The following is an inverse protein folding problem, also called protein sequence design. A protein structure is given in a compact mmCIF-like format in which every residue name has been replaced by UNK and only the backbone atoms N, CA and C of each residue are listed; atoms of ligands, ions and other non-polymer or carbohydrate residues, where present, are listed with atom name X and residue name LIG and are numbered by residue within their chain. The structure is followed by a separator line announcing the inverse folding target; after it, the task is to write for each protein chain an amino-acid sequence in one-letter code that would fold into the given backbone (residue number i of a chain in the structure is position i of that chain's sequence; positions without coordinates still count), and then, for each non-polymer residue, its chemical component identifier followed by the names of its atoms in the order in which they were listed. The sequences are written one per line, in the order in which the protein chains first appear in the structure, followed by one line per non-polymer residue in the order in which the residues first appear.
data_IF_684499365261
#
_entry.id   IF_684499365261
#
_cell.length_a   1.000
_cell.length_b   1.000
_cell.length_c   1.000
_cell.angle_alpha   90.00
_cell.angle_beta   90.00
_cell.angle_gamma   90.00
#
_symmetry.space_group_name_H-M   'P 1'
#
loop_
_entity.id
_entity.type
_entity.pdbx_description
1 polymer ?
#
# COMPACT_ATOMS: atom_id res chain seq x y z
N UNK A 1 -21.44 -26.21 43.66
CA UNK A 1 -22.94 -26.84 42.73
C UNK A 1 -23.29 -25.77 41.49
N UNK A 2 -22.06 -25.63 40.48
CA UNK A 2 -23.00 -26.35 39.15
C UNK A 2 -24.25 -25.89 39.17
N UNK A 3 -24.97 -25.37 37.92
CA UNK A 3 -24.02 -25.43 36.57
C UNK A 3 -25.09 -24.36 36.34
N UNK A 4 -24.58 -23.37 34.98
CA UNK A 4 -25.02 -23.43 33.75
C UNK A 4 -24.37 -23.09 32.42
N UNK A 5 -24.97 -24.12 31.71
CA UNK A 5 -23.61 -24.23 30.55
C UNK A 5 -24.61 -23.15 29.59
N UNK A 6 -23.60 -22.89 28.31
CA UNK A 6 -23.91 -22.32 27.24
C UNK A 6 -22.80 -22.44 26.32
N UNK A 7 -22.85 -23.76 25.28
CA UNK A 7 -22.02 -23.76 24.37
C UNK A 7 -22.61 -22.87 23.18
N UNK A 8 -21.54 -22.55 22.13
CA UNK A 8 -21.84 -22.29 20.63
C UNK A 8 -20.41 -21.73 20.23
N UNK A 9 -20.59 -22.31 18.70
CA UNK A 9 -19.41 -23.08 18.28
C UNK A 9 -18.24 -22.28 17.59
N UNK A 10 -17.20 -23.69 16.86
CA UNK A 10 -16.24 -23.39 16.65
C UNK A 10 -16.22 -23.12 15.16
N UNK A 11 -16.30 -21.85 14.95
CA UNK A 11 -16.19 -21.39 13.14
C UNK A 11 -14.72 -20.87 12.77
N UNK A 12 -14.55 -21.32 11.98
CA UNK A 12 -13.41 -20.52 10.95
C UNK A 12 -11.87 -20.59 11.47
N UNK A 13 -10.71 -21.34 11.10
CA UNK A 13 -9.44 -20.86 11.56
C UNK A 13 -9.40 -19.53 10.16
N UNK A 14 -9.41 -18.45 10.77
CA UNK A 14 -8.52 -17.35 10.13
C UNK A 14 -7.46 -17.72 9.38
N UNK A 15 -7.34 -17.51 8.53
CA UNK A 15 -6.37 -17.90 7.74
C UNK A 15 -5.04 -17.46 7.90
N UNK A 16 -4.03 -18.33 9.01
CA UNK A 16 -2.98 -17.73 9.78
C UNK A 16 -2.42 -16.95 8.56
N UNK A 17 -2.37 -15.84 9.36
CA UNK A 17 -1.87 -14.60 8.34
C UNK A 17 -0.22 -15.11 8.54
N UNK A 18 0.23 -15.41 7.86
CA UNK A 18 1.65 -16.07 7.76
C UNK A 18 2.52 -14.95 8.21
N UNK A 19 3.34 -14.92 9.22
CA UNK A 19 3.81 -13.75 10.03
C UNK A 19 4.41 -13.20 8.90
N UNK A 20 4.30 -12.23 8.57
CA UNK A 20 5.18 -10.49 7.42
C UNK A 20 6.28 -11.09 8.13
N UNK A 21 7.65 -12.24 7.11
CA UNK A 21 8.64 -12.08 7.74
C UNK A 21 9.56 -11.04 7.69
N UNK A 22 10.63 -11.06 8.53
CA UNK A 22 11.00 -9.84 9.73
C UNK A 22 11.71 -9.08 8.40
N UNK A 23 11.18 -7.86 8.83
CA UNK A 23 11.42 -6.69 7.37
C UNK A 23 12.99 -5.87 7.68
N UNK A 24 13.51 -6.55 8.19
CA UNK A 24 14.62 -5.69 8.71
C UNK A 24 16.08 -6.56 7.76
N UNK A 25 15.80 -7.45 7.18
CA UNK A 25 17.36 -8.64 6.73
C UNK A 25 17.23 -8.01 5.10
N UNK A 26 16.16 -7.67 4.70
CA UNK A 26 15.85 -7.38 3.12
C UNK A 26 16.32 -5.88 2.46
N UNK A 27 17.08 -5.87 1.45
CA UNK A 27 17.15 -4.76 0.90
C UNK A 27 15.90 -3.54 0.71
N UNK A 28 15.44 -2.82 0.96
CA UNK A 28 14.20 -2.02 1.01
C UNK A 28 13.74 -1.99 -0.25
N UNK A 29 14.64 -2.09 -1.38
CA UNK A 29 13.68 -2.24 -2.69
C UNK A 29 13.56 -3.27 -3.03
N UNK A 30 14.00 -4.71 -2.73
CA UNK A 30 13.34 -5.64 -2.82
C UNK A 30 12.28 -6.06 -2.07
N UNK A 31 12.23 -5.30 -0.98
CA UNK A 31 11.27 -5.52 -0.24
C UNK A 31 9.72 -5.11 -1.18
N UNK A 32 9.40 -3.88 -1.54
CA UNK A 32 9.03 -2.84 -2.28
C UNK A 32 8.68 -3.99 -3.39
N UNK A 33 9.38 -4.53 -4.22
CA UNK A 33 9.76 -5.27 -5.94
C UNK A 33 8.30 -6.31 -4.98
N UNK A 34 8.93 -7.43 -4.35
CA UNK A 34 9.07 -8.75 -3.98
C UNK A 34 7.81 -8.91 -3.05
N UNK A 35 7.83 -8.02 -1.88
CA UNK A 35 6.26 -8.26 -0.95
C UNK A 35 5.43 -7.42 -1.52
N UNK A 36 5.71 -6.10 -1.32
CA UNK A 36 5.13 -5.21 -1.41
C UNK A 36 4.18 -4.53 -2.67
N UNK A 37 4.92 -4.78 -3.86
CA UNK A 37 4.17 -5.30 -5.32
C UNK A 37 3.37 -5.53 -5.48
N UNK A 38 3.74 -7.44 -5.08
CA UNK A 38 1.95 -8.43 -5.58
C UNK A 38 1.36 -8.47 -3.98
N UNK A 39 1.82 -7.50 -2.88
CA UNK A 39 0.35 -7.35 -1.44
C UNK A 39 -0.36 -6.34 -2.56
N UNK A 40 -0.09 -5.12 -3.15
CA UNK A 40 -0.66 -4.09 -3.51
C UNK A 40 -1.61 -4.90 -4.31
N UNK A 41 -0.96 -4.96 -5.25
CA UNK A 41 -2.03 -5.84 -6.76
C UNK A 41 -2.75 -6.74 -5.84
N UNK A 42 -2.61 -8.09 -4.95
CA UNK A 42 -3.25 -8.65 -4.90
C UNK A 42 -4.80 -7.72 -4.19
N UNK A 43 -4.37 -6.95 -3.34
CA UNK A 43 -5.22 -6.43 -1.95
C UNK A 43 -6.22 -5.24 -3.26
N UNK A 44 -5.80 -4.74 -4.28
CA UNK A 44 -6.99 -3.79 -5.51
C UNK A 44 -7.10 -4.75 -6.06
N UNK A 45 -6.89 -5.87 -6.36
CA UNK A 45 -7.41 -6.72 -7.55
C UNK A 45 -8.74 -7.86 -6.18
N UNK A 46 -8.63 -7.99 -5.21
CA UNK A 46 -9.77 -8.43 -3.87
C UNK A 46 -11.01 -7.08 -3.89
N UNK A 47 -10.84 -6.00 -4.09
CA UNK A 47 -11.63 -4.88 -3.77
C UNK A 47 -12.01 -4.61 -5.31
N UNK A 48 -12.02 -6.00 -6.46
CA UNK A 48 -12.12 -5.68 -7.85
C UNK A 48 -11.37 -4.81 -9.22
N UNK A 49 -10.06 -4.17 -8.52
CA UNK A 49 -9.20 -3.90 -9.55
C UNK A 49 -8.88 -5.31 -10.76
N UNK A 50 -8.81 -5.20 -11.80
CA UNK A 50 -8.23 -5.94 -12.74
C UNK A 50 -7.38 -5.97 -13.74
N UNK A 51 -7.21 -4.46 -13.57
CA UNK A 51 -6.09 -3.65 -14.65
C UNK A 51 -4.97 -2.98 -14.32
N UNK A 52 -3.88 -3.48 -12.97
CA UNK A 52 -3.43 -2.54 -12.31
C UNK A 52 -2.27 -2.66 -12.71
N UNK A 53 -1.33 -1.88 -13.08
CA UNK A 53 -0.15 -1.87 -13.34
C UNK A 53 0.72 -1.39 -12.45
N UNK A 54 2.27 -1.71 -11.45
CA UNK A 54 2.65 -1.40 -10.73
C UNK A 54 4.00 -0.86 -11.20
N UNK A 55 4.78 0.03 -11.04
CA UNK A 55 6.08 0.14 -11.83
C UNK A 55 6.69 0.93 -10.41
N UNK A 56 7.83 0.40 -10.20
CA UNK A 56 8.94 1.07 -9.19
C UNK A 56 10.10 1.48 -9.72
N UNK A 57 10.35 2.79 -10.12
CA UNK A 57 12.20 3.38 -10.57
C UNK A 57 11.98 4.86 -9.71
N UNK A 58 13.58 4.74 -10.00
CA UNK A 58 14.10 6.13 -9.52
C UNK A 58 13.78 6.83 -10.80
N UNK A 59 12.96 8.11 -9.86
CA UNK A 59 12.66 9.54 -11.07
C UNK A 59 13.17 10.75 -10.16
N UNK A 60 13.16 11.68 -10.51
CA UNK A 60 12.93 12.86 -10.09
C UNK A 60 11.24 13.29 -9.79
N UNK A 61 11.64 13.10 -7.97
CA UNK A 61 9.79 14.09 -7.78
C UNK A 61 9.45 15.34 -8.64
N UNK A 62 8.05 14.85 -8.92
CA UNK A 62 7.48 16.38 -9.68
C UNK A 62 7.14 17.54 -9.01
N UNK A 63 7.53 17.52 -7.69
CA UNK A 63 7.58 18.93 -7.17
C UNK A 63 8.72 19.04 -6.41
N UNK A 64 9.54 18.40 -6.04
CA UNK A 64 10.90 18.76 -5.30
C UNK A 64 12.19 18.39 -6.59
N UNK A 65 12.42 17.74 -7.36
CA UNK A 65 13.03 17.70 -8.10
C UNK A 65 14.73 16.88 -7.78
N UNK A 66 14.31 16.17 -6.47
CA UNK A 66 15.39 14.84 -5.86
C UNK A 66 14.74 13.80 -6.61
N UNK A 67 15.92 12.94 -6.89
CA UNK A 67 16.24 12.18 -7.21
C UNK A 67 15.81 11.11 -6.08
N UNK A 68 14.14 9.79 -6.55
CA UNK A 68 14.22 9.11 -4.99
C UNK A 68 13.55 8.21 -6.10
N UNK A 69 13.33 7.43 -4.77
CA UNK A 69 12.60 5.94 -5.33
C UNK A 69 11.20 6.18 -5.10
N UNK A 70 10.48 6.05 -6.39
CA UNK A 70 8.90 6.21 -6.63
C UNK A 70 8.30 4.91 -6.80
N UNK A 71 7.46 4.51 -6.52
CA UNK A 71 6.27 3.01 -6.83
C UNK A 71 5.46 3.59 -7.64
N UNK A 72 5.34 3.62 -9.02
CA UNK A 72 3.89 4.40 -9.54
C UNK A 72 3.20 3.11 -9.97
N UNK A 73 1.23 3.02 -9.20
CA UNK A 73 0.60 2.23 -9.54
C UNK A 73 -0.25 3.28 -10.44
N UNK A 74 -0.83 2.61 -12.15
CA UNK A 74 -1.91 2.81 -12.67
C UNK A 74 -2.68 1.81 -12.87
N UNK A 75 -4.38 2.25 -12.67
CA UNK A 75 -4.68 0.80 -13.68
C UNK A 75 -5.98 1.69 -13.99
N UNK A 76 -7.08 1.08 -14.31
CA UNK A 76 -8.49 1.59 -14.92
C UNK A 76 -8.24 1.96 -16.61
N UNK A 77 -7.09 1.53 -17.28
CA UNK A 77 -6.62 2.21 -18.84
C UNK A 77 -5.78 3.36 -18.11
N UNK A 78 -5.37 3.64 -17.36
CA UNK A 78 -4.38 4.63 -16.71
C UNK A 78 -5.12 6.30 -16.29
N UNK A 79 -6.74 5.42 -15.87
CA UNK A 79 -7.46 6.72 -15.70
C UNK A 79 -6.90 7.27 -14.64
N UNK A 80 -6.34 6.45 -13.49
CA UNK A 80 -6.11 6.53 -11.98
C UNK A 80 -4.68 5.97 -11.44
N UNK A 81 -3.98 6.94 -10.79
CA UNK A 81 -2.84 6.39 -10.28
C UNK A 81 -2.40 6.75 -9.66
N UNK A 82 -1.71 6.40 -8.67
CA UNK A 82 -1.02 6.88 -7.44
C UNK A 82 0.60 6.51 -7.49
N UNK A 83 0.84 7.37 -6.72
CA UNK A 83 2.61 7.73 -6.54
C UNK A 83 3.11 7.63 -5.34
N UNK A 84 4.13 6.78 -4.44
CA UNK A 84 4.70 6.83 -3.41
C UNK A 84 6.29 7.12 -3.72
N UNK A 85 6.98 8.22 -3.45
CA UNK A 85 7.82 8.76 -3.25
C UNK A 85 8.67 8.61 -2.11
N UNK A 86 9.72 8.06 -1.79
CA UNK A 86 10.81 6.89 -0.97
C UNK A 86 11.68 8.37 -0.76
N UNK A 87 11.31 9.40 -0.23
CA UNK A 87 12.81 10.51 0.37
C UNK A 87 14.21 9.91 0.44
N UNK A 88 14.32 8.49 0.97
CA UNK A 88 15.53 7.81 1.18
C UNK A 88 15.42 6.41 0.71
N UNK A 89 16.50 5.04 1.13
CA UNK A 89 16.01 4.06 0.89
C UNK A 89 15.76 3.45 1.93
N UNK A 90 14.85 3.76 2.85
CA UNK A 90 13.92 3.34 4.20
C UNK A 90 13.12 3.30 4.64
N UNK A 91 12.63 2.59 4.93
CA UNK A 91 11.22 2.45 5.07
C UNK A 91 10.61 3.01 6.05
N UNK A 92 11.66 3.65 7.03
CA UNK A 92 11.22 5.04 7.93
C UNK A 92 11.47 6.32 7.92
N UNK A 93 11.90 6.34 6.28
CA UNK A 93 11.86 7.79 6.11
C UNK A 93 10.89 8.24 5.18
N UNK A 94 10.86 9.87 5.66
CA UNK A 94 9.48 10.62 4.87
C UNK A 94 9.24 9.85 3.64
N UNK A 95 7.81 9.78 3.42
CA UNK A 95 7.46 9.19 2.58
C UNK A 95 6.46 9.88 1.78
N UNK A 96 6.05 10.31 0.37
CA UNK A 96 5.29 11.35 -0.52
C UNK A 96 4.58 10.44 -1.13
N UNK A 97 3.03 10.51 -0.61
CA UNK A 97 2.05 9.65 -1.71
C UNK A 97 1.49 10.97 -2.13
N UNK A 98 1.23 10.48 -3.52
CA UNK A 98 0.36 11.17 -4.38
C UNK A 98 -0.66 10.14 -5.14
N UNK A 99 -1.53 11.16 -5.12
CA UNK A 99 -2.80 10.28 -6.30
C UNK A 99 -3.21 11.30 -7.46
N UNK A 100 -3.26 10.86 -8.43
CA UNK A 100 -3.58 11.39 -9.79
C UNK A 100 -4.72 10.91 -10.69
N UNK A 101 -5.91 11.13 -10.63
CA UNK A 101 -7.24 11.09 -11.01
C UNK A 101 -6.89 11.57 -13.13
N UNK A 102 -7.37 10.74 -14.03
CA UNK A 102 -7.19 11.21 -15.45
C UNK A 102 -5.36 10.84 -16.01
N UNK A 103 -5.34 12.02 -16.90
CA UNK A 103 -4.00 12.20 -17.45
C UNK A 103 -3.28 12.84 -16.78
N UNK A 104 -3.58 13.99 -16.05
CA UNK A 104 -3.14 14.58 -15.12
C UNK A 104 -1.85 14.19 -14.07
N UNK A 105 -0.70 14.72 -14.21
CA UNK A 105 0.02 14.94 -13.62
C UNK A 105 -0.06 15.51 -12.26
N UNK A 106 0.54 14.04 -11.25
CA UNK A 106 0.60 14.43 -9.61
C UNK A 106 0.31 15.52 -9.05
N UNK A 107 -0.46 16.33 -8.77
CA UNK A 107 -0.03 17.66 -8.24
C UNK A 107 -0.24 17.70 -7.06
N UNK A 108 -0.65 16.88 -6.22
CA UNK A 108 -0.50 16.67 -4.72
C UNK A 108 0.31 15.89 -4.04
N UNK A 109 1.13 16.17 -3.41
CA UNK A 109 2.27 15.57 -2.70
C UNK A 109 1.51 15.50 -1.14
N UNK A 110 1.01 14.31 -0.58
CA UNK A 110 0.72 14.06 0.95
C UNK A 110 1.86 13.30 1.56
N UNK A 111 2.30 13.64 2.80
CA UNK A 111 2.33 13.21 3.64
C UNK A 111 2.38 11.52 4.04
N UNK A 112 2.86 10.63 3.79
CA UNK A 112 2.90 9.16 3.99
C UNK A 112 3.88 8.56 5.02
N UNK A 113 2.60 8.40 6.31
CA UNK A 113 3.52 7.81 7.35
C UNK A 113 4.72 7.76 7.92
N UNK A 114 4.76 9.69 7.68
CA UNK A 114 4.97 10.60 8.75
C UNK A 114 5.95 10.72 9.85
N UNK A 115 4.67 9.73 10.53
CA UNK A 115 4.67 9.93 12.55
C UNK A 115 4.87 8.31 12.39
N UNK A 116 5.12 7.36 11.79
CA UNK A 116 5.24 5.74 12.04
C UNK A 116 6.34 5.51 12.15
N UNK A 117 7.01 5.24 13.62
CA UNK A 117 8.47 4.48 14.10
C UNK A 117 8.43 3.24 13.69
N UNK A 118 7.27 2.66 13.56
CA UNK A 118 7.76 1.21 12.80
C UNK A 118 6.55 0.97 11.69
N UNK A 119 6.78 1.03 10.70
CA UNK A 119 6.58 0.62 9.18
C UNK A 119 6.41 -0.95 9.03
N UNK A 120 5.46 -1.50 8.53
CA UNK A 120 5.27 -2.58 8.21
C UNK A 120 4.72 -2.71 7.22
N UNK A 121 4.25 -3.86 6.66
CA UNK A 121 3.67 -4.38 5.30
C UNK A 121 2.08 -3.87 5.40
N UNK A 122 1.58 -4.88 6.35
CA UNK A 122 0.06 -4.47 6.64
C UNK A 122 -0.06 -3.21 6.97
N UNK A 123 0.72 -2.42 7.39
CA UNK A 123 0.61 -1.06 7.50
C UNK A 123 0.61 0.30 6.77
N UNK A 124 1.62 -0.23 5.67
CA UNK A 124 1.62 0.31 4.58
C UNK A 124 0.43 0.22 3.60
N UNK A 125 0.11 -1.66 3.04
CA UNK A 125 -1.44 -2.07 2.75
C UNK A 125 -2.35 -1.05 3.14
N UNK A 126 -2.84 -1.70 4.67
CA UNK A 126 -3.92 -0.48 5.28
C UNK A 126 -4.02 1.14 4.94
N UNK A 127 -3.09 1.66 4.87
CA UNK A 127 -2.97 2.99 4.57
C UNK A 127 -3.12 3.48 3.02
N UNK A 128 -2.69 2.45 2.60
CA UNK A 128 -2.94 3.04 1.08
C UNK A 128 -4.68 2.56 0.22
N UNK A 129 -4.73 1.96 1.23
CA UNK A 129 -6.24 1.22 0.64
C UNK A 129 -7.20 2.01 1.59
N UNK A 130 -6.65 2.73 2.64
CA UNK A 130 -7.49 3.72 2.82
C UNK A 130 -7.43 5.00 2.44
N UNK A 131 -6.97 5.38 1.36
CA UNK A 131 -5.98 6.58 0.75
C UNK A 131 -7.29 6.26 -0.33
N UNK A 132 -6.80 5.20 -0.92
CA UNK A 132 -7.68 5.26 -2.16
C UNK A 132 -9.38 4.89 -1.95
N UNK A 133 -9.50 4.27 -0.48
CA UNK A 133 -11.52 4.09 -0.31
C UNK A 133 -11.74 5.30 -0.16
N UNK A 134 -10.64 6.52 0.36
CA UNK A 134 -11.22 7.72 0.90
C UNK A 134 -11.40 8.56 -0.33
N UNK A 135 -10.94 8.05 -1.76
CA UNK A 135 -10.72 9.01 -2.53
C UNK A 135 -12.09 8.14 -3.74
N UNK A 136 -12.67 7.13 -2.94
CA UNK A 136 -13.62 6.54 -3.84
C UNK A 136 -13.48 5.85 -4.75
N UNK A 137 -12.14 5.34 -4.63
CA UNK A 137 -11.85 4.67 -6.01
C UNK A 137 -12.14 2.70 -6.11
N UNK A 138 -12.18 2.53 -4.87
CA UNK A 138 -12.63 1.15 -4.34
C UNK A 138 -13.93 1.03 -3.91
N UNK A 139 -14.92 2.05 -4.18
CA UNK A 139 -16.31 1.96 -3.80
C UNK A 139 -17.11 1.20 -4.90
N UNK A 140 -17.51 0.35 -5.62
CA UNK A 140 -18.30 -0.23 -5.89
C UNK A 140 -19.62 0.46 -5.13
N UNK A 141 -20.19 1.34 -5.77
CA UNK A 141 -22.16 1.41 -5.84
C UNK A 141 -22.61 0.17 -6.22
#
# INVERSE_FOLDING_TARGET
MSEEQTATPPAQPAAKKAKPPALEDKPFQEFVQVDLLPAVRQALSDRGLVDIDLQFVEAPLPVVGDRCWQLQGSWAKGQRRFLLGFTAENLTAPKVFSLADGKAAPATLEAFLGDERKITLPLLLNRILSRLDGQKWLAQN
#
